data_IF_593449254964
#
_entry.id   IF_593449254964
#
_cell.length_a   1.000
_cell.length_b   1.000
_cell.length_c   1.000
_cell.angle_alpha   90.00
_cell.angle_beta   90.00
_cell.angle_gamma   90.00
#
_symmetry.space_group_name_H-M   'P 1'
#
loop_
_entity.id
_entity.type
_entity.pdbx_description
1 polymer ?
#
# COMPACT_ATOMS: atom_id res chain seq x y z
N UNK A 1 -60.16 -30.60 -33.25
CA UNK A 1 -61.30 -30.13 -32.81
C UNK A 1 -61.07 -31.02 -31.71
N UNK A 2 -61.01 -30.30 -30.58
CA UNK A 2 -60.81 -31.78 -29.15
C UNK A 2 -62.07 -32.07 -28.81
N UNK A 3 -62.41 -33.48 -28.15
CA UNK A 3 -63.20 -34.11 -26.83
C UNK A 3 -61.80 -34.68 -26.11
N UNK A 4 -61.77 -34.42 -24.88
CA UNK A 4 -62.33 -34.71 -23.60
C UNK A 4 -62.53 -36.30 -23.42
N UNK A 5 -62.23 -36.61 -21.93
CA UNK A 5 -61.85 -36.65 -20.69
C UNK A 5 -62.13 -37.64 -20.36
N UNK A 6 -61.35 -38.01 -18.79
CA UNK A 6 -61.76 -38.84 -17.63
C UNK A 6 -60.79 -39.26 -17.12
N UNK A 7 -60.76 -38.09 -15.90
CA UNK A 7 -61.23 -38.91 -14.50
C UNK A 7 -60.21 -40.19 -14.04
N UNK A 8 -59.14 -39.92 -13.41
CA UNK A 8 -58.57 -40.34 -11.90
C UNK A 8 -59.04 -41.99 -11.47
N UNK A 9 -58.33 -41.82 -10.00
CA UNK A 9 -57.05 -42.18 -9.82
C UNK A 9 -56.14 -43.32 -9.36
N UNK A 10 -55.25 -43.23 -9.24
CA UNK A 10 -53.75 -43.73 -8.42
C UNK A 10 -52.72 -43.45 -7.72
N UNK A 11 -53.39 -43.01 -6.38
CA UNK A 11 -52.95 -42.65 -5.41
C UNK A 11 -51.26 -43.22 -5.79
N UNK A 12 -50.47 -42.15 -5.70
CA UNK A 12 -49.31 -42.46 -5.32
C UNK A 12 -48.77 -41.45 -3.91
N UNK A 13 -48.34 -42.57 -3.33
CA UNK A 13 -48.33 -42.79 -1.69
C UNK A 13 -47.21 -41.09 -1.38
N UNK A 14 -47.13 -40.42 -0.88
CA UNK A 14 -46.42 -39.21 -0.15
C UNK A 14 -45.63 -40.32 0.80
N UNK A 15 -44.24 -40.74 0.48
CA UNK A 15 -42.98 -41.35 1.24
C UNK A 15 -42.43 -39.88 1.57
N UNK A 16 -42.83 -39.86 3.27
CA UNK A 16 -42.14 -38.34 3.94
C UNK A 16 -40.37 -38.76 3.73
N UNK A 17 -39.92 -37.98 3.00
CA UNK A 17 -38.13 -38.02 3.15
C UNK A 17 -37.89 -37.31 4.77
N UNK A 18 -37.93 -37.91 5.81
CA UNK A 18 -37.11 -37.24 6.69
C UNK A 18 -35.64 -37.14 6.40
N UNK A 19 -34.90 -36.18 6.14
CA UNK A 19 -33.65 -35.66 6.80
C UNK A 19 -32.47 -36.90 6.57
N UNK A 20 -31.72 -36.31 5.30
CA UNK A 20 -30.43 -36.36 5.41
C UNK A 20 -29.90 -34.83 5.41
N UNK A 21 -29.81 -34.70 6.54
CA UNK A 21 -28.99 -33.18 7.14
C UNK A 21 -27.62 -34.33 6.57
N UNK A 22 -26.70 -33.95 5.43
CA UNK A 22 -25.48 -34.85 5.03
C UNK A 22 -24.12 -33.71 6.48
N UNK A 23 -24.48 -33.85 7.34
CA UNK A 23 -23.44 -33.13 8.05
C UNK A 23 -22.03 -33.43 7.43
N UNK A 24 -21.76 -32.85 6.85
CA UNK A 24 -19.96 -32.60 6.08
C UNK A 24 -18.92 -32.27 7.77
N UNK A 25 -18.62 -33.33 8.56
CA UNK A 25 -18.06 -33.10 9.84
C UNK A 25 -16.52 -33.09 8.87
N UNK A 26 -16.04 -32.14 8.27
CA UNK A 26 -15.21 -31.69 7.68
C UNK A 26 -13.95 -31.51 8.86
N UNK A 27 -12.91 -31.87 8.84
CA UNK A 27 -11.90 -31.04 9.58
C UNK A 27 -11.52 -29.75 9.59
N UNK A 28 -12.39 -29.11 10.54
CA UNK A 28 -11.84 -27.34 10.03
C UNK A 28 -10.05 -27.60 10.64
N UNK A 29 -9.51 -27.87 9.48
CA UNK A 29 -8.03 -27.68 9.49
C UNK A 29 -7.91 -26.10 9.50
N UNK A 30 -7.81 -25.87 10.87
CA UNK A 30 -7.12 -24.24 11.05
C UNK A 30 -5.66 -24.10 10.14
N UNK A 31 -5.52 -23.88 8.86
CA UNK A 31 -4.69 -23.26 8.48
C UNK A 31 -4.24 -22.04 9.61
N UNK A 32 -3.72 -22.08 10.57
CA UNK A 32 -3.02 -21.47 11.15
C UNK A 32 -1.84 -21.44 10.21
N UNK A 33 -1.77 -20.47 9.32
CA UNK A 33 -0.67 -20.02 8.30
C UNK A 33 0.18 -19.20 9.47
N UNK A 34 1.15 -19.60 10.10
CA UNK A 34 2.05 -19.07 10.81
C UNK A 34 2.97 -18.43 9.33
N UNK A 35 2.20 -17.43 8.95
CA UNK A 35 3.27 -16.73 8.04
C UNK A 35 4.51 -16.26 8.50
N UNK A 36 5.57 -17.23 8.72
CA UNK A 36 6.98 -16.48 9.07
C UNK A 36 7.17 -15.83 8.07
N UNK A 37 7.66 -14.35 8.89
CA UNK A 37 8.40 -13.49 8.25
C UNK A 37 9.17 -13.84 6.92
N UNK A 38 8.99 -13.44 5.92
CA UNK A 38 10.10 -13.83 5.00
C UNK A 38 11.24 -13.60 5.33
N UNK A 39 12.54 -13.65 5.60
CA UNK A 39 13.63 -12.54 5.82
C UNK A 39 13.45 -12.53 4.64
N UNK A 40 13.77 -10.83 4.03
CA UNK A 40 13.84 -9.84 2.95
C UNK A 40 12.92 -9.23 3.01
N UNK A 41 11.41 -9.58 3.35
CA UNK A 41 10.66 -8.70 2.34
C UNK A 41 10.69 -7.49 3.11
N UNK A 42 11.39 -6.97 4.12
CA UNK A 42 11.43 -5.68 4.99
C UNK A 42 12.66 -4.59 4.35
N UNK A 43 14.03 -5.66 3.82
CA UNK A 43 14.60 -4.84 2.89
C UNK A 43 14.14 -5.09 1.35
N UNK A 44 13.37 -5.55 1.07
CA UNK A 44 12.53 -4.95 -0.50
C UNK A 44 11.52 -4.14 0.01
N UNK A 45 10.87 -3.50 0.94
CA UNK A 45 10.05 -2.90 1.07
C UNK A 45 10.68 -1.35 1.31
N UNK A 46 11.91 -1.54 1.91
CA UNK A 46 12.57 -0.35 2.29
C UNK A 46 12.85 -0.06 1.28
N UNK A 47 13.55 -1.02 0.17
CA UNK A 47 13.85 -0.10 -0.97
C UNK A 47 12.88 0.26 -1.55
N UNK A 48 11.84 -0.79 -1.85
CA UNK A 48 10.86 -0.09 -2.66
C UNK A 48 9.92 1.24 -2.25
N UNK A 49 10.12 1.53 -1.11
CA UNK A 49 9.23 3.08 -0.09
C UNK A 49 10.57 4.06 -0.19
N UNK A 50 11.83 3.50 -0.92
CA UNK A 50 13.16 4.78 -0.36
C UNK A 50 13.45 5.12 0.95
N UNK A 51 13.23 3.84 1.85
CA UNK A 51 13.42 3.86 2.96
C UNK A 51 15.01 4.00 3.40
N UNK A 52 15.71 4.99 3.91
CA UNK A 52 17.45 4.76 4.12
C UNK A 52 18.52 5.64 2.83
N UNK A 53 17.82 6.18 1.84
CA UNK A 53 18.22 6.91 0.88
C UNK A 53 17.58 8.55 1.16
N UNK A 54 18.34 9.14 0.65
CA UNK A 54 17.54 10.64 0.80
C UNK A 54 17.20 11.02 -0.48
N UNK A 55 16.22 11.78 -0.32
CA UNK A 55 15.39 12.30 -1.81
C UNK A 55 15.32 13.72 -1.26
N UNK A 56 15.15 14.57 -1.90
CA UNK A 56 14.96 16.20 -1.55
C UNK A 56 14.07 16.51 -2.33
N UNK A 57 13.03 17.48 -2.77
CA UNK A 57 11.90 17.92 -2.95
C UNK A 57 11.90 19.29 -2.90
N UNK A 58 11.28 19.99 -3.82
CA UNK A 58 10.66 21.80 -3.53
C UNK A 58 9.07 21.24 -2.99
N UNK A 59 9.27 22.14 -1.94
CA UNK A 59 8.26 22.14 -0.91
C UNK A 59 8.15 23.41 0.00
N UNK A 60 7.63 24.01 -0.78
CA UNK A 60 7.87 25.71 -0.30
C UNK A 60 6.91 25.98 1.20
N UNK A 61 7.22 26.89 2.02
CA UNK A 61 6.58 27.20 2.89
C UNK A 61 6.01 28.46 2.89
N UNK A 62 6.14 29.55 2.04
CA UNK A 62 5.57 30.14 1.65
C UNK A 62 5.62 31.61 2.77
N UNK A 63 6.70 31.23 3.75
CA UNK A 63 7.47 32.21 4.01
C UNK A 63 8.17 33.28 3.02
N UNK A 64 9.10 34.30 4.56
CA UNK A 64 9.97 34.88 3.44
C UNK A 64 11.25 34.68 3.76
N UNK A 65 11.04 33.07 3.62
CA UNK A 65 13.17 32.56 4.12
C UNK A 65 12.64 31.56 3.36
N UNK A 66 13.24 31.85 1.61
CA UNK A 66 12.92 31.08 0.69
C UNK A 66 14.52 29.88 0.52
N UNK A 67 14.69 29.96 1.33
CA UNK A 67 16.08 29.34 2.05
C UNK A 67 15.56 27.77 2.26
N UNK A 68 14.17 27.80 3.06
CA UNK A 68 13.52 26.64 3.88
C UNK A 68 12.72 25.49 2.34
N UNK A 69 12.60 26.34 1.35
CA UNK A 69 11.38 25.86 0.62
C UNK A 69 12.09 24.48 -0.56
N UNK A 70 12.98 23.82 0.19
CA UNK A 70 13.50 22.20 0.15
C UNK A 70 13.13 21.65 1.46
N UNK A 71 12.62 20.36 1.04
CA UNK A 71 12.48 19.42 2.15
C UNK A 71 13.58 17.86 1.63
N UNK A 72 14.55 17.98 2.36
CA UNK A 72 14.93 16.89 2.11
C UNK A 72 14.31 15.35 3.10
N UNK A 73 13.97 14.07 2.95
CA UNK A 73 13.68 13.16 3.87
C UNK A 73 14.25 11.58 3.12
N UNK A 74 14.57 10.83 4.51
CA UNK A 74 14.76 9.43 3.74
C UNK A 74 14.17 8.48 4.36
N UNK A 75 13.05 8.51 4.96
CA UNK A 75 11.76 8.32 5.62
C UNK A 75 11.60 7.87 6.86
N UNK A 76 13.02 8.01 7.62
CA UNK A 76 13.29 7.85 8.77
C UNK A 76 13.83 9.13 9.77
N UNK A 77 14.58 10.47 8.70
CA UNK A 77 14.78 11.46 9.00
C UNK A 77 14.09 12.35 8.03
N UNK A 78 13.84 13.97 8.68
CA UNK A 78 14.03 14.53 7.66
C UNK A 78 14.55 16.34 8.17
N UNK A 79 14.93 16.51 7.17
CA UNK A 79 15.29 18.36 7.50
C UNK A 79 15.23 19.32 6.20
N UNK A 80 15.57 20.63 6.43
CA UNK A 80 15.39 21.61 5.10
C UNK A 80 16.59 22.25 5.41
N UNK A 81 17.87 21.59 4.34
CA UNK A 81 19.16 21.97 4.43
C UNK A 81 18.91 23.95 4.00
N UNK A 82 20.18 24.79 4.56
CA UNK A 82 20.14 25.69 4.20
C UNK A 82 21.17 26.10 2.96
N UNK A 83 20.43 25.79 1.44
CA UNK A 83 21.30 26.35 0.42
C UNK A 83 21.78 27.48 0.44
N UNK A 84 23.11 27.87 0.39
CA UNK A 84 23.64 29.10 0.31
C UNK A 84 23.21 30.44 1.33
N UNK A 85 23.17 30.40 2.47
CA UNK A 85 22.94 31.96 3.71
C UNK A 85 23.38 33.41 3.05
N UNK A 86 24.12 33.01 2.12
CA UNK A 86 24.87 34.58 1.64
C UNK A 86 24.06 35.23 0.28
N UNK A 87 23.32 34.61 -0.45
CA UNK A 87 22.86 35.33 -1.35
C UNK A 87 21.00 35.73 -0.94
N UNK A 88 20.85 36.54 -1.87
CA UNK A 88 20.21 37.70 -1.12
C UNK A 88 18.21 37.55 -2.00
N UNK A 89 18.10 36.66 -3.06
CA UNK A 89 17.42 35.99 -3.36
C UNK A 89 18.54 35.14 -4.30
N UNK A 90 17.70 33.46 -4.32
CA UNK A 90 18.05 32.29 -5.07
C UNK A 90 16.49 31.98 -5.97
N UNK A 91 17.22 31.73 -6.99
CA UNK A 91 15.68 31.50 -8.33
C UNK A 91 15.26 29.72 -7.59
N UNK A 92 14.12 29.33 -8.12
CA UNK A 92 13.83 28.14 -7.71
C UNK A 92 14.59 26.75 -8.43
N UNK A 93 15.07 27.67 -9.81
CA UNK A 93 16.12 26.23 -9.97
C UNK A 93 17.16 26.31 -9.41
N UNK A 94 18.03 27.05 -9.10
CA UNK A 94 18.84 27.34 -8.23
C UNK A 94 18.87 26.64 -6.81
N UNK A 95 17.80 27.04 -5.91
CA UNK A 95 17.13 26.03 -4.76
C UNK A 95 17.11 24.44 -5.54
N UNK A 96 16.86 23.80 -6.55
CA UNK A 96 16.38 22.58 -6.81
C UNK A 96 17.60 21.89 -6.89
N UNK A 97 18.60 23.04 -7.90
CA UNK A 97 20.13 22.51 -8.04
C UNK A 97 20.74 22.08 -6.57
N UNK A 98 21.11 23.14 -6.16
CA UNK A 98 21.71 22.95 -4.49
C UNK A 98 21.29 21.46 -3.80
N UNK A 99 19.96 21.22 -3.51
CA UNK A 99 19.63 20.23 -3.13
C UNK A 99 19.80 18.97 -3.69
N UNK A 100 19.53 19.24 -5.08
CA UNK A 100 20.07 17.61 -5.64
C UNK A 100 21.66 17.37 -5.36
N UNK A 101 22.80 18.57 -5.60
CA UNK A 101 24.23 18.25 -4.76
C UNK A 101 24.23 17.87 -3.65
N UNK A 102 23.27 18.70 -2.50
CA UNK A 102 22.80 17.62 -1.10
C UNK A 102 22.79 16.48 -0.97
N UNK A 103 21.52 16.36 -1.45
CA UNK A 103 20.89 15.39 -1.75
C UNK A 103 21.96 13.37 -2.11
N UNK A 104 22.86 14.01 -3.58
CA UNK A 104 24.06 13.38 -3.61
C UNK A 104 24.76 13.12 -2.21
N UNK A 105 25.45 13.97 -1.82
CA UNK A 105 26.47 14.55 -0.25
C UNK A 105 26.01 13.55 0.50
N UNK A 106 24.29 13.58 0.76
CA UNK A 106 23.97 12.36 2.01
C UNK A 106 23.79 11.27 1.65
N UNK A 107 23.73 10.78 0.05
CA UNK A 107 23.60 9.17 -0.34
C UNK A 107 25.13 8.83 -0.51
N UNK A 108 26.09 10.05 -0.56
CA UNK A 108 27.34 8.98 -0.79
C UNK A 108 27.78 8.85 0.73
N UNK A 109 26.96 9.31 2.09
CA UNK A 109 27.78 8.62 2.97
C UNK A 109 27.79 10.15 4.47
N UNK A 110 27.80 11.28 3.79
CA UNK A 110 27.47 12.17 4.70
C UNK A 110 28.70 12.62 5.37
#
# INVERSE_FOLDING_TARGET
>A
MALLGRLTPVLVTVVSLIGVVSGYSGPTRRFEFEERPQPGYEEFIREELGLGSWSCTYSPTYDNEWYDDVLCSNGSDSHRPFPQAMDNFVEEGELVDSAAEYEAELNAGG
#
